data_IF_477058854675
#
_entry.id   IF_477058854675
#
_cell.length_a   1.000
_cell.length_b   1.000
_cell.length_c   1.000
_cell.angle_alpha   90.00
_cell.angle_beta   90.00
_cell.angle_gamma   90.00
#
_symmetry.space_group_name_H-M   'P 1'
#
loop_
_entity.id
_entity.type
_entity.pdbx_description
1 polymer ?
#
# COMPACT_ATOMS: atom_id res chain seq x y z
N UNK A 1 -1.86 -19.20 -18.33
CA UNK A 1 -0.63 -19.52 -18.81
C UNK A 1 -0.50 -19.66 -20.11
N UNK A 2 -1.24 -20.27 -21.13
CA UNK A 2 -1.26 -20.41 -22.22
C UNK A 2 -1.79 -18.89 -22.79
N UNK A 3 -2.95 -18.32 -22.28
CA UNK A 3 -3.09 -16.85 -22.84
C UNK A 3 -1.82 -15.64 -22.90
N UNK A 4 -1.69 -15.73 -21.78
CA UNK A 4 -0.10 -14.64 -21.30
C UNK A 4 0.45 -15.20 -22.74
N UNK A 5 0.91 -16.28 -22.74
CA UNK A 5 1.86 -16.90 -23.45
C UNK A 5 1.85 -16.37 -25.20
N UNK A 6 0.33 -16.58 -25.73
CA UNK A 6 0.16 -16.16 -26.87
C UNK A 6 0.11 -14.50 -26.90
N UNK A 7 -0.56 -13.78 -25.69
CA UNK A 7 -0.49 -12.56 -25.76
C UNK A 7 1.24 -11.35 -25.66
N UNK A 8 1.74 -12.86 -25.27
CA UNK A 8 3.41 -12.05 -25.04
C UNK A 8 4.26 -12.54 -27.01
N UNK A 9 3.91 -13.19 -27.15
CA UNK A 9 3.93 -13.69 -28.67
C UNK A 9 3.33 -12.80 -29.61
N UNK A 10 2.16 -12.55 -29.79
CA UNK A 10 1.63 -11.30 -30.61
C UNK A 10 0.78 -10.78 -30.16
N UNK A 11 1.55 -9.81 -29.18
CA UNK A 11 0.89 -8.48 -28.82
C UNK A 11 0.06 -8.09 -29.56
N UNK A 12 -1.51 -7.28 -29.04
CA UNK A 12 -2.15 -6.62 -29.14
C UNK A 12 -2.75 -5.38 -28.09
N UNK A 13 -3.04 -4.31 -27.93
CA UNK A 13 -3.49 -3.82 -27.31
C UNK A 13 -4.92 -3.86 -26.76
N UNK A 14 -5.39 -4.54 -27.74
CA UNK A 14 -7.01 -4.25 -27.65
C UNK A 14 -6.99 -5.89 -26.81
N UNK A 15 -6.84 -6.53 -27.53
CA UNK A 15 -6.51 -7.80 -26.95
C UNK A 15 -6.18 -8.30 -25.26
N UNK A 16 -5.22 -7.27 -25.09
CA UNK A 16 -4.53 -7.05 -23.91
C UNK A 16 -5.64 -6.90 -22.77
N UNK A 17 -6.26 -5.47 -23.19
CA UNK A 17 -7.23 -4.96 -22.58
C UNK A 17 -8.52 -5.83 -22.41
N UNK A 18 -9.08 -6.73 -22.98
CA UNK A 18 -10.23 -7.40 -23.41
C UNK A 18 -9.83 -8.82 -22.05
N UNK A 19 -8.52 -8.67 -21.75
CA UNK A 19 -8.00 -9.19 -20.60
C UNK A 19 -8.06 -8.81 -19.22
N UNK A 20 -7.78 -7.64 -18.87
CA UNK A 20 -7.90 -6.73 -17.95
C UNK A 20 -9.74 -6.79 -17.76
N UNK A 21 -9.87 -7.79 -16.49
CA UNK A 21 -11.10 -7.54 -15.65
C UNK A 21 -11.75 -6.34 -14.78
N UNK A 22 -11.74 -5.47 -15.98
CA UNK A 22 -12.17 -3.89 -14.96
C UNK A 22 -13.84 -3.27 -14.74
N UNK A 23 -14.00 -2.60 -14.27
CA UNK A 23 -15.38 -2.04 -14.26
C UNK A 23 -15.67 -1.13 -15.56
N UNK A 24 -16.62 -0.87 -15.73
CA UNK A 24 -17.21 -0.02 -16.52
C UNK A 24 -16.74 1.43 -16.71
N UNK A 25 -16.77 1.93 -15.13
CA UNK A 25 -17.08 3.18 -14.91
C UNK A 25 -15.53 3.65 -15.53
N UNK A 26 -15.42 4.87 -15.95
CA UNK A 26 -14.36 5.73 -16.48
C UNK A 26 -14.04 6.80 -15.42
N UNK A 27 -12.85 6.15 -14.57
CA UNK A 27 -12.87 7.12 -13.61
C UNK A 27 -12.75 8.47 -13.42
N UNK A 28 -11.74 8.72 -15.00
CA UNK A 28 -11.56 10.06 -15.59
C UNK A 28 -12.57 10.92 -15.66
N UNK A 29 -13.12 10.44 -16.03
CA UNK A 29 -14.84 11.77 -16.36
C UNK A 29 -15.05 11.94 -15.28
N UNK A 30 -15.00 12.08 -14.13
CA UNK A 30 -15.35 12.25 -12.64
C UNK A 30 -14.16 12.44 -11.48
N UNK A 31 -13.08 12.50 -11.90
CA UNK A 31 -11.66 12.33 -11.32
C UNK A 31 -11.62 14.52 -11.14
N UNK A 32 -11.54 14.87 -9.82
CA UNK A 32 -10.91 16.32 -9.89
C UNK A 32 -9.30 15.99 -9.84
N UNK A 33 -8.81 16.64 -10.85
CA UNK A 33 -7.77 16.75 -11.51
C UNK A 33 -6.68 17.63 -10.33
N UNK A 34 -5.83 17.14 -10.02
CA UNK A 34 -4.59 17.80 -8.99
C UNK A 34 -3.82 19.09 -9.89
N UNK A 35 -4.75 20.22 -9.63
CA UNK A 35 -3.84 21.28 -10.11
C UNK A 35 -4.54 22.61 -9.10
N UNK A 36 -3.55 23.50 -9.21
CA UNK A 36 -3.60 24.78 -8.65
C UNK A 36 -3.36 25.78 -9.51
N UNK A 37 -4.64 26.79 -10.11
CA UNK A 37 -4.75 27.88 -10.34
C UNK A 37 -3.64 29.09 -10.49
N UNK A 38 -3.08 29.44 -8.72
CA UNK A 38 -2.06 29.78 -8.98
C UNK A 38 -0.20 29.02 -9.49
N UNK A 39 -0.76 28.39 -10.00
CA UNK A 39 0.50 27.89 -10.42
C UNK A 39 0.74 28.70 -11.98
N UNK A 40 -0.22 28.99 -12.64
CA UNK A 40 -0.41 29.83 -14.05
C UNK A 40 0.13 31.18 -13.33
N UNK A 41 -0.10 31.80 -12.43
CA UNK A 41 0.36 33.24 -12.40
C UNK A 41 1.85 32.85 -11.87
N UNK A 42 2.12 31.72 -11.03
CA UNK A 42 3.58 32.05 -9.91
C UNK A 42 3.85 30.35 -10.50
N UNK A 43 4.49 30.62 -11.96
CA UNK A 43 4.55 29.29 -12.38
C UNK A 43 6.01 28.68 -11.82
N UNK A 44 7.14 29.31 -11.41
CA UNK A 44 8.15 29.06 -10.50
C UNK A 44 7.76 27.78 -8.64
N UNK A 45 6.65 28.19 -8.45
CA UNK A 45 6.28 27.11 -7.61
C UNK A 45 5.09 26.11 -8.29
N UNK A 46 5.33 25.93 -9.47
CA UNK A 46 4.30 24.72 -10.05
C UNK A 46 5.40 23.65 -10.06
N UNK A 47 4.90 22.23 -9.59
CA UNK A 47 5.75 21.37 -9.03
C UNK A 47 5.56 20.29 -10.24
N UNK A 48 7.05 21.05 -11.21
CA UNK A 48 7.33 20.42 -12.42
C UNK A 48 7.52 18.88 -12.38
N UNK A 49 8.09 18.50 -12.22
CA UNK A 49 8.35 17.05 -11.92
C UNK A 49 7.48 15.79 -11.29
N UNK A 50 6.36 16.49 -10.20
CA UNK A 50 5.05 16.52 -10.02
C UNK A 50 4.03 16.00 -11.13
N UNK A 51 4.22 17.04 -11.58
CA UNK A 51 2.98 17.45 -12.78
C UNK A 51 3.72 16.47 -14.15
N UNK A 52 4.94 16.21 -14.03
CA UNK A 52 5.09 15.33 -15.38
C UNK A 52 4.36 13.77 -14.60
N UNK A 53 4.77 13.80 -13.83
CA UNK A 53 4.30 11.99 -13.14
C UNK A 53 2.48 11.72 -13.00
N UNK A 54 2.24 12.95 -12.85
CA UNK A 54 0.64 12.93 -13.23
C UNK A 54 0.12 12.65 -14.31
N UNK A 55 0.71 13.28 -15.67
CA UNK A 55 0.54 13.36 -16.71
C UNK A 55 0.52 11.49 -17.06
N UNK A 56 1.33 10.78 -16.62
CA UNK A 56 1.71 9.50 -16.42
C UNK A 56 0.57 8.56 -15.98
N UNK A 57 -0.02 9.24 -15.19
CA UNK A 57 -1.13 8.55 -14.04
C UNK A 57 -2.65 8.33 -14.98
N UNK A 58 -2.54 10.05 -15.80
CA UNK A 58 -3.85 10.18 -16.07
C UNK A 58 -3.75 9.52 -17.14
N UNK A 59 -2.96 8.99 -18.37
CA UNK A 59 -2.53 8.54 -19.51
C UNK A 59 -2.58 6.84 -19.24
N UNK A 60 -2.66 6.41 -18.39
CA UNK A 60 -2.37 4.98 -17.76
C UNK A 60 -4.36 4.73 -17.02
N UNK A 61 -5.17 5.87 -16.94
CA UNK A 61 -6.23 5.93 -16.35
C UNK A 61 -7.61 5.49 -17.61
N UNK A 62 -8.10 4.98 -17.49
CA UNK A 62 -8.81 3.68 -16.12
C UNK A 62 -8.15 2.49 -16.43
N UNK A 63 -7.36 2.49 -17.50
CA UNK A 63 -7.17 0.90 -17.47
C UNK A 63 -6.30 0.17 -16.84
N UNK A 64 -5.40 0.92 -16.59
CA UNK A 64 -4.18 0.18 -15.64
C UNK A 64 -3.50 1.10 -14.72
N UNK A 65 -4.86 1.09 -13.22
CA UNK A 65 -4.80 1.86 -11.86
C UNK A 65 -3.85 1.33 -11.39
N UNK A 66 -2.99 0.15 -11.63
CA UNK A 66 -1.58 -0.93 -10.93
C UNK A 66 -0.40 0.46 -11.52
N UNK A 67 -0.31 0.90 -12.50
CA UNK A 67 0.26 1.76 -13.40
C UNK A 67 0.62 3.05 -12.97
N UNK A 68 -0.72 3.85 -13.58
CA UNK A 68 -0.91 4.71 -12.40
C UNK A 68 -0.38 5.33 -10.73
N UNK A 69 -0.95 4.20 -10.18
CA UNK A 69 -0.58 3.80 -8.57
C UNK A 69 1.07 4.23 -8.37
N UNK A 70 1.83 3.12 -9.87
CA UNK A 70 2.97 3.59 -9.52
C UNK A 70 3.56 5.03 -9.77
N UNK A 71 3.18 5.64 -10.96
CA UNK A 71 3.59 7.00 -11.04
C UNK A 71 3.29 7.71 -10.46
N UNK A 72 1.75 7.93 -9.34
CA UNK A 72 1.18 8.46 -8.16
C UNK A 72 2.24 8.38 -7.03
N UNK A 73 2.81 7.41 -6.61
CA UNK A 73 4.25 6.99 -5.99
C UNK A 73 5.49 7.75 -6.14
N UNK A 74 6.06 7.63 -7.75
CA UNK A 74 6.98 8.48 -7.92
C UNK A 74 6.58 10.02 -7.67
N UNK A 75 5.55 10.73 -7.43
CA UNK A 75 4.99 11.88 -7.42
C UNK A 75 5.05 12.39 -5.87
N UNK A 76 4.39 11.46 -5.14
CA UNK A 76 5.04 11.51 -3.67
C UNK A 76 6.28 11.54 -3.25
N UNK A 77 7.05 10.37 -4.05
CA UNK A 77 8.29 10.52 -3.72
C UNK A 77 9.36 11.77 -3.85
N UNK A 78 9.22 12.19 -4.76
CA UNK A 78 9.70 13.07 -5.48
C UNK A 78 9.04 14.59 -4.46
N UNK A 79 7.96 14.73 -3.99
CA UNK A 79 7.26 15.20 -2.96
C UNK A 79 8.26 15.51 -1.55
N UNK A 80 8.23 14.30 -1.14
CA UNK A 80 8.99 13.90 0.30
C UNK A 80 10.76 14.30 0.10
N UNK A 81 11.49 14.00 -1.36
CA UNK A 81 12.37 14.35 -1.18
C UNK A 81 13.28 15.79 -0.97
N UNK A 82 12.09 16.78 -1.32
CA UNK A 82 11.92 18.21 -1.31
C UNK A 82 12.40 18.35 0.00
N UNK A 83 11.93 17.86 1.22
CA UNK A 83 12.27 18.09 2.57
C UNK A 83 13.78 17.69 2.57
N UNK A 84 14.32 16.60 2.41
CA UNK A 84 15.24 15.89 2.65
C UNK A 84 16.69 16.84 2.00
N UNK A 85 16.11 17.41 0.52
CA UNK A 85 17.41 18.22 0.16
C UNK A 85 17.27 19.76 0.45
N UNK A 86 16.16 19.63 0.95
CA UNK A 86 16.23 21.43 2.09
C UNK A 86 16.83 21.24 3.47
N UNK A 87 17.03 19.63 3.68
CA UNK A 87 17.98 19.87 5.20
C UNK A 87 18.93 19.70 4.77
N UNK A 88 20.13 20.39 5.39
CA UNK A 88 21.42 20.29 5.04
C UNK A 88 22.30 18.94 5.94
N UNK A 89 21.35 18.44 7.06
CA UNK A 89 21.48 16.70 8.10
C UNK A 89 21.52 15.76 7.09
N UNK A 90 20.91 15.74 5.83
CA UNK A 90 20.70 14.68 5.15
C UNK A 90 21.52 14.92 4.20
N UNK A 91 22.38 13.58 4.49
CA UNK A 91 24.10 13.96 3.20
C UNK A 91 23.53 12.85 1.90
N UNK A 92 22.65 11.88 1.93
CA UNK A 92 21.95 11.44 0.83
C UNK A 92 20.31 11.19 0.79
N UNK A 93 19.56 11.18 -0.29
CA UNK A 93 17.96 10.77 -0.31
C UNK A 93 17.88 9.49 0.18
N UNK A 94 17.01 9.06 0.68
CA UNK A 94 16.29 7.85 0.76
C UNK A 94 14.77 7.63 1.14
N UNK A 95 14.53 6.61 0.56
CA UNK A 95 12.63 6.81 0.67
C UNK A 95 12.35 6.40 2.14
N UNK A 96 12.96 5.64 2.95
CA UNK A 96 12.11 5.27 4.40
C UNK A 96 11.91 7.20 5.03
N UNK A 97 13.38 7.22 5.02
CA UNK A 97 13.90 8.88 5.41
C UNK A 97 12.93 9.78 5.18
N UNK A 98 12.42 10.47 3.67
CA UNK A 98 11.55 10.46 3.11
C UNK A 98 10.34 10.22 3.69
N UNK A 99 9.78 9.28 4.06
CA UNK A 99 8.19 8.81 4.31
C UNK A 99 8.03 9.43 6.12
N UNK A 100 9.22 9.16 6.34
CA UNK A 100 9.80 9.57 8.09
C UNK A 100 9.27 10.80 8.10
N UNK A 101 9.84 11.69 7.30
CA UNK A 101 9.56 12.97 7.46
C UNK A 101 8.20 13.34 7.10
N UNK A 102 7.63 12.79 5.80
CA UNK A 102 6.28 13.58 5.46
C UNK A 102 5.61 12.60 6.63
N UNK A 103 5.52 11.64 7.05
CA UNK A 103 4.23 11.28 8.49
C UNK A 103 4.47 12.27 9.30
N UNK A 104 5.60 12.63 9.69
CA UNK A 104 5.82 13.56 10.84
C UNK A 104 5.71 14.69 10.50
N UNK A 105 5.43 15.54 9.33
CA UNK A 105 4.77 16.24 8.85
C UNK A 105 3.42 16.46 8.84
N UNK A 106 2.58 15.36 8.58
CA UNK A 106 1.57 14.63 8.40
C UNK A 106 0.58 14.70 9.73
N UNK A 107 1.41 14.20 10.56
CA UNK A 107 0.79 13.94 12.35
C UNK A 107 0.81 15.29 12.75
N UNK A 108 1.84 16.06 12.72
CA UNK A 108 1.90 17.70 13.48
C UNK A 108 0.87 18.35 13.07
N UNK A 109 -0.05 18.06 12.08
CA UNK A 109 -0.70 18.71 11.26
C UNK A 109 -2.35 17.69 11.26
N UNK A 110 -2.46 16.70 11.98
CA UNK A 110 -3.05 15.41 11.59
C UNK A 110 -4.81 16.50 11.65
N UNK A 111 -5.20 17.01 12.95
CA UNK A 111 -6.57 17.96 13.04
C UNK A 111 -6.92 18.66 12.14
N UNK A 112 -6.08 19.03 10.78
CA UNK A 112 -6.08 19.22 9.62
C UNK A 112 -6.23 18.45 8.72
N UNK A 113 -5.40 17.18 8.34
CA UNK A 113 -5.23 16.22 7.33
C UNK A 113 -5.85 15.28 7.71
N UNK A 114 -6.27 14.81 8.89
CA UNK A 114 -6.80 13.64 9.30
C UNK A 114 -8.31 13.55 8.79
N UNK A 115 -8.97 14.33 8.64
CA UNK A 115 -10.42 14.42 7.78
C UNK A 115 -10.18 14.10 6.52
N UNK A 116 -9.22 14.17 6.39
CA UNK A 116 -9.01 13.91 4.73
C UNK A 116 -9.17 12.24 4.58
N UNK A 117 -7.81 11.79 5.45
CA UNK A 117 -7.79 10.42 5.37
C UNK A 117 -8.70 9.75 5.79
N UNK A 118 -9.29 9.89 7.17
CA UNK A 118 -10.35 8.84 7.94
C UNK A 118 -11.34 8.43 6.45
N UNK A 119 -11.93 9.07 6.05
CA UNK A 119 -12.82 8.29 4.84
C UNK A 119 -12.19 6.96 3.93
N UNK A 120 -10.75 7.46 3.69
CA UNK A 120 -9.85 6.18 3.07
C UNK A 120 -10.03 5.34 3.69
N UNK A 121 -9.96 5.08 4.94
CA UNK A 121 -9.30 4.04 5.69
C UNK A 121 -10.39 2.88 5.55
N UNK A 122 -11.91 3.46 5.87
CA UNK A 122 -12.77 2.70 5.30
C UNK A 122 -13.03 2.19 3.92
N UNK A 123 -12.24 2.67 2.79
CA UNK A 123 -12.60 2.29 2.26
C UNK A 123 -11.78 1.05 1.23
N UNK A 124 -10.61 1.16 1.80
CA UNK A 124 -9.34 0.12 1.81
C UNK A 124 -9.81 -1.39 1.48
N UNK A 125 -9.84 -2.12 -0.06
CA UNK A 125 -10.32 -3.04 -0.28
C UNK A 125 -9.16 -4.42 0.79
N UNK A 126 -10.63 -5.66 1.24
CA UNK A 126 -9.87 -6.54 2.08
C UNK A 126 -8.35 -7.45 1.67
N UNK A 127 -8.45 -7.21 -0.07
CA UNK A 127 -7.38 -7.59 -0.66
C UNK A 127 -5.94 -6.98 0.08
N UNK A 128 -5.78 -5.61 0.34
CA UNK A 128 -4.79 -4.91 0.69
C UNK A 128 -4.22 -5.08 1.97
N UNK A 129 -5.03 -6.02 2.78
CA UNK A 129 -5.26 -6.11 4.25
C UNK A 129 -4.71 -7.92 4.31
N UNK A 130 -5.14 -8.42 2.97
CA UNK A 130 -4.79 -9.81 2.50
C UNK A 130 -3.12 -9.96 2.31
N UNK A 131 -2.77 -8.83 1.25
CA UNK A 131 -1.41 -8.78 1.23
C UNK A 131 -0.56 -8.70 2.23
N UNK A 132 -0.93 -7.79 3.21
CA UNK A 132 -0.15 -7.35 4.19
C UNK A 132 -0.75 -8.32 5.53
N UNK A 133 -1.11 -9.01 5.64
CA UNK A 133 -1.55 -9.87 6.71
C UNK A 133 -0.53 -11.72 6.08
N UNK A 134 -0.41 -11.70 4.66
CA UNK A 134 0.05 -12.87 4.16
C UNK A 134 2.07 -12.37 3.97
N UNK A 135 2.24 -11.44 4.06
CA UNK A 135 4.06 -10.87 4.18
C UNK A 135 4.25 -11.28 5.56
N UNK A 136 2.88 -10.56 6.41
CA UNK A 136 3.49 -10.52 8.39
C UNK A 136 3.61 -11.97 8.26
N UNK A 137 2.77 -13.02 8.13
CA UNK A 137 3.13 -14.36 8.52
C UNK A 137 4.02 -14.86 7.89
N UNK A 138 4.35 -14.87 6.58
CA UNK A 138 5.04 -15.57 5.84
C UNK A 138 6.83 -15.15 6.03
N UNK A 139 7.03 -14.15 6.60
CA UNK A 139 7.89 -13.22 6.83
C UNK A 139 8.25 -14.02 8.62
N UNK A 140 7.25 -14.10 9.44
CA UNK A 140 7.19 -14.63 10.27
C UNK A 140 8.02 -15.94 10.76
N UNK A 141 7.16 -17.39 10.03
CA UNK A 141 7.54 -18.44 9.93
C UNK A 141 9.17 -18.44 9.18
N UNK A 142 9.66 -17.62 8.13
CA UNK A 142 10.55 -17.73 7.42
C UNK A 142 11.80 -17.36 8.58
N UNK A 143 11.64 -16.35 9.14
CA UNK A 143 12.62 -15.52 10.67
C UNK A 143 12.88 -16.69 11.66
N UNK A 144 11.50 -17.28 12.10
CA UNK A 144 11.47 -18.26 13.01
C UNK A 144 12.65 -19.83 12.56
N UNK A 145 12.43 -20.05 11.12
CA UNK A 145 13.19 -21.34 10.93
C UNK A 145 14.25 -20.77 10.49
N UNK A 146 15.06 -19.70 11.03
CA UNK A 146 16.54 -19.50 10.77
C UNK A 146 17.06 -18.96 9.74
N UNK A 147 16.42 -18.83 8.63
CA UNK A 147 16.65 -18.11 7.40
C UNK A 147 16.71 -16.76 7.37
N UNK A 148 17.81 -16.74 6.71
CA UNK A 148 18.48 -15.33 6.44
C UNK A 148 18.21 -14.16 5.91
N UNK A 149 17.68 -13.00 6.17
CA UNK A 149 17.16 -11.81 5.98
C UNK A 149 16.61 -11.67 4.58
N UNK A 150 17.46 -11.97 3.32
CA UNK A 150 17.45 -11.67 2.33
C UNK A 150 15.75 -12.82 1.56
N UNK A 151 15.45 -13.70 2.23
CA UNK A 151 14.13 -14.74 2.18
C UNK A 151 12.96 -14.02 2.64
N UNK A 152 12.73 -12.90 3.86
CA UNK A 152 11.61 -12.45 4.30
C UNK A 152 11.22 -10.97 3.50
N UNK A 153 10.28 -10.79 3.12
CA UNK A 153 10.05 -9.59 2.40
C UNK A 153 10.38 -8.13 3.29
N UNK A 154 11.01 -7.26 3.01
CA UNK A 154 11.53 -6.11 3.56
C UNK A 154 10.43 -5.29 4.18
N UNK A 155 9.30 -5.60 3.54
CA UNK A 155 7.83 -4.87 3.89
C UNK A 155 7.70 -5.57 5.70
N UNK A 156 8.00 -6.66 5.78
CA UNK A 156 8.22 -7.60 7.16
C UNK A 156 9.01 -6.93 8.36
N UNK A 157 9.89 -6.78 7.61
CA UNK A 157 11.21 -6.15 8.82
C UNK A 157 10.74 -4.74 9.03
N UNK A 158 10.05 -3.90 7.80
CA UNK A 158 9.49 -2.76 8.14
C UNK A 158 8.53 -2.87 8.91
N UNK A 159 7.57 -3.72 9.16
CA UNK A 159 6.54 -3.88 9.71
C UNK A 159 6.83 -4.15 11.34
N UNK A 160 7.79 -5.26 11.60
CA UNK A 160 8.14 -5.54 12.92
C UNK A 160 8.78 -4.69 13.57
N UNK A 161 9.32 -3.46 12.91
CA UNK A 161 10.52 -2.62 13.27
C UNK A 161 9.26 -1.19 13.85
N UNK A 162 8.06 -1.01 13.32
CA UNK A 162 7.79 0.29 13.60
C UNK A 162 6.36 -0.57 14.38
N UNK A 163 5.66 -1.91 14.20
CA UNK A 163 4.63 -2.00 15.15
C UNK A 163 5.28 -3.13 15.88
N UNK A 164 6.15 -3.24 16.65
CA UNK A 164 6.34 -4.27 17.56
C UNK A 164 5.51 -4.66 18.49
N UNK A 165 5.09 -3.98 19.10
CA UNK A 165 3.39 -4.39 19.88
C UNK A 165 2.71 -5.15 19.20
N UNK A 166 2.30 -4.69 18.09
CA UNK A 166 1.22 -5.38 17.19
C UNK A 166 1.68 -6.95 16.81
N UNK A 167 3.11 -6.75 16.31
CA UNK A 167 3.43 -7.53 16.02
C UNK A 167 3.22 -8.98 16.81
N UNK A 168 4.21 -8.09 18.30
CA UNK A 168 4.94 -9.46 19.06
C UNK A 168 3.12 -10.27 19.42
N UNK A 169 1.74 -9.22 19.26
CA UNK A 169 0.48 -10.23 19.31
C UNK A 169 0.08 -10.99 18.74
N UNK A 170 0.27 -10.22 17.43
CA UNK A 170 0.32 -11.38 16.18
C UNK A 170 1.17 -12.62 15.95
N UNK A 171 2.60 -12.69 16.46
CA UNK A 171 2.99 -13.51 16.87
C UNK A 171 3.07 -14.59 17.76
N UNK A 172 2.28 -14.49 18.58
CA UNK A 172 1.65 -15.21 19.70
C UNK A 172 0.25 -15.75 19.63
N UNK A 173 -0.17 -15.32 18.42
CA UNK A 173 -1.74 -15.74 17.92
C UNK A 173 -1.80 -16.32 16.72
N UNK A 174 -1.63 -15.77 15.25
CA UNK A 174 -1.86 -16.04 14.06
C UNK A 174 -0.36 -16.53 13.77
N UNK A 175 0.52 -16.13 14.22
CA UNK A 175 2.47 -16.43 13.61
C UNK A 175 2.11 -18.07 14.59
N UNK A 176 1.94 -18.11 15.82
CA UNK A 176 2.01 -19.84 16.21
C UNK A 176 0.91 -20.91 15.46
N UNK A 177 -0.43 -20.07 14.61
CA UNK A 177 -1.54 -20.91 14.50
C UNK A 177 -0.54 -21.19 12.92
N UNK A 178 -0.13 -20.54 12.01
CA UNK A 178 0.10 -20.15 10.94
C UNK A 178 1.81 -21.54 10.95
N UNK A 179 2.71 -21.41 11.99
CA UNK A 179 3.74 -22.13 12.24
C UNK A 179 3.13 -23.58 12.19
N UNK A 180 2.22 -24.18 12.67
CA UNK A 180 1.68 -25.46 12.59
C UNK A 180 0.64 -25.98 11.13
N UNK A 181 0.90 -24.78 10.51
CA UNK A 181 0.48 -25.22 8.95
C UNK A 181 1.88 -25.47 7.80
N UNK A 182 2.78 -24.70 8.64
CA UNK A 182 3.99 -24.33 7.35
C UNK A 182 5.08 -25.08 8.06
N UNK A 183 6.44 -25.81 7.06
CA UNK A 183 7.55 -26.08 7.43
C UNK A 183 8.40 -25.56 6.51
N UNK A 184 8.33 -24.44 6.42
CA UNK A 184 9.70 -24.12 5.56
C UNK A 184 10.82 -24.54 5.24
N UNK A 185 11.11 -24.28 4.08
CA UNK A 185 12.82 -25.33 3.37
C UNK A 185 13.48 -24.33 2.81
N UNK A 186 14.48 -24.71 1.92
CA UNK A 186 14.79 -23.67 0.66
C UNK A 186 15.08 -24.96 -0.48
N UNK A 187 14.60 -24.51 -1.31
CA UNK A 187 14.50 -25.12 -2.61
C UNK A 187 15.37 -24.10 -3.05
N UNK A 188 16.66 -24.29 -3.97
CA UNK A 188 17.92 -23.40 -4.16
C UNK A 188 17.82 -22.16 -3.68
N UNK A 189 17.02 -21.49 -4.38
CA UNK A 189 17.40 -19.71 -3.90
C UNK A 189 16.23 -19.10 -3.62
N UNK A 190 14.77 -19.98 -3.57
CA UNK A 190 13.69 -19.83 -2.93
C UNK A 190 13.39 -20.15 -1.86
N UNK A 191 12.50 -20.07 -1.01
CA UNK A 191 11.63 -20.41 0.15
C UNK A 191 10.70 -20.77 0.05
N UNK A 192 10.41 -22.12 -0.10
CA UNK A 192 8.94 -23.24 0.26
C UNK A 192 8.34 -23.42 1.26
N UNK A 193 7.34 -22.63 1.60
CA UNK A 193 6.82 -22.84 2.93
C UNK A 193 6.14 -24.37 3.22
N UNK A 194 5.95 -25.01 2.25
CA UNK A 194 5.23 -26.43 2.90
C UNK A 194 4.47 -26.39 3.60
N UNK A 195 2.95 -25.83 2.82
CA UNK A 195 2.19 -25.50 3.75
C UNK A 195 0.93 -27.36 3.34
N UNK A 196 1.16 -27.60 5.11
CA UNK A 196 0.44 -29.03 5.16
C UNK A 196 -1.02 -28.81 4.93
N UNK A 197 -1.77 -27.85 4.96
CA UNK A 197 -3.01 -27.87 4.98
C UNK A 197 -2.87 -26.32 4.19
N UNK A 198 -4.15 -26.09 3.27
CA UNK A 198 -4.15 -25.10 2.33
C UNK A 198 -5.36 -24.38 2.97
N UNK A 199 -6.35 -24.73 3.45
CA UNK A 199 -7.48 -24.34 3.73
C UNK A 199 -7.63 -23.21 4.64
N UNK A 200 -6.76 -24.33 6.35
CA UNK A 200 -6.51 -23.68 7.42
C UNK A 200 -5.38 -22.53 6.95
N UNK A 201 -4.51 -22.67 5.94
CA UNK A 201 -3.34 -21.42 5.94
C UNK A 201 -4.32 -19.87 5.61
N UNK A 202 -5.04 -19.98 4.36
CA UNK A 202 -6.30 -19.48 4.33
C UNK A 202 -7.04 -18.72 4.81
N UNK A 203 -7.70 -18.86 6.10
CA UNK A 203 -8.52 -18.76 7.01
C UNK A 203 -7.73 -17.89 7.79
N UNK A 204 -6.28 -18.83 8.00
CA UNK A 204 -5.33 -17.34 9.18
C UNK A 204 -5.16 -16.46 8.65
N UNK A 205 -4.80 -16.31 7.39
CA UNK A 205 -4.87 -15.50 6.67
C UNK A 205 -5.68 -14.04 6.47
N UNK A 206 -6.71 -14.60 6.05
CA UNK A 206 -7.99 -13.88 5.85
C UNK A 206 -8.38 -13.68 6.99
N UNK A 207 -8.26 -14.05 8.29
CA UNK A 207 -9.08 -13.70 9.79
C UNK A 207 -7.91 -12.72 10.11
N UNK A 208 -6.83 -12.74 10.21
CA UNK A 208 -5.98 -11.59 10.21
C UNK A 208 -6.25 -9.94 9.85
N UNK A 209 -5.75 -10.96 8.26
CA UNK A 209 -6.70 -9.61 7.12
C UNK A 209 -7.98 -8.44 7.24
N UNK A 210 -8.98 -9.39 8.06
CA UNK A 210 -10.27 -8.90 9.01
C UNK A 210 -9.72 -7.57 10.38
N UNK A 211 -8.71 -8.02 11.06
CA UNK A 211 -8.43 -8.00 12.53
C UNK A 211 -7.27 -6.71 11.75
N UNK A 212 -6.78 -6.38 10.92
CA UNK A 212 -6.06 -5.43 10.52
C UNK A 212 -7.14 -4.42 9.62
N UNK A 213 -7.85 -4.79 8.55
CA UNK A 213 -9.05 -4.00 8.39
C UNK A 213 -9.90 -3.15 9.97
N UNK A 214 -10.32 -4.30 10.50
CA UNK A 214 -10.99 -3.12 11.55
C UNK A 214 -9.75 -2.42 12.73
N UNK A 215 -8.59 -2.64 13.04
CA UNK A 215 -7.80 -1.39 13.32
C UNK A 215 -7.58 -0.52 12.78
N UNK A 216 -7.56 -0.49 11.25
CA UNK A 216 -7.63 0.42 10.43
C UNK A 216 -8.86 1.63 10.48
N UNK A 217 -10.40 0.96 10.82
CA UNK A 217 -10.96 2.00 10.81
C UNK A 217 -11.32 2.24 12.38
N UNK A 218 -10.04 2.59 13.15
CA UNK A 218 -10.01 2.94 14.26
C UNK A 218 -10.81 2.13 15.69
N UNK A 219 -10.80 0.49 15.12
CA UNK A 219 -11.72 -0.03 15.98
C UNK A 219 -10.85 -0.89 16.86
N UNK A 220 -11.71 -1.15 18.29
CA UNK A 220 -10.37 -1.87 18.98
C UNK A 220 -10.87 -3.51 18.69
N UNK A 221 -9.88 -4.35 18.58
CA UNK A 221 -10.01 -5.63 18.18
C UNK A 221 -9.44 -6.71 19.20
N UNK A 222 -10.41 -7.14 19.60
CA UNK A 222 -10.02 -8.26 20.61
C UNK A 222 -8.89 -9.91 19.47
N UNK A 223 -7.88 -9.99 20.03
CA UNK A 223 -6.86 -11.52 19.67
C UNK A 223 -6.73 -12.22 20.75
N UNK A 224 -6.88 -13.64 20.43
CA UNK A 224 -6.76 -14.60 21.44
C UNK A 224 -5.35 -15.23 20.99
N UNK A 225 -4.21 -15.32 22.18
CA UNK A 225 -3.19 -15.46 22.33
C UNK A 225 -2.91 -17.42 21.79
N UNK A 226 -2.09 -17.69 21.42
CA UNK A 226 -1.96 -19.44 21.53
C UNK A 226 -1.20 -19.56 22.32
N UNK A 227 -1.07 -19.48 24.03
CA UNK A 227 -0.52 -19.49 24.81
C UNK A 227 -1.35 -20.48 25.96
N UNK A 228 -0.69 -20.82 26.81
CA UNK A 228 -1.77 -22.26 27.36
C UNK A 228 -2.70 -22.43 28.09
N UNK A 229 -3.16 -20.75 28.39
CA UNK A 229 -3.79 -19.52 29.09
C UNK A 229 -5.11 -19.55 27.95
N UNK A 230 -4.96 -19.13 26.84
CA UNK A 230 -5.88 -18.82 25.65
C UNK A 230 -6.21 -17.18 25.78
N UNK A 231 -5.52 -16.84 26.64
CA UNK A 231 -5.34 -15.02 26.88
C UNK A 231 -6.14 -14.59 25.65
N UNK A 232 -6.97 -13.83 25.92
CA UNK A 232 -6.89 -12.41 24.52
C UNK A 232 -6.61 -11.15 25.35
N UNK A 233 -6.18 -10.56 23.83
CA UNK A 233 -5.32 -9.16 23.77
C UNK A 233 -6.59 -8.09 23.28
N UNK A 234 -6.87 -6.96 24.08
CA UNK A 234 -7.25 -5.86 23.17
C UNK A 234 -6.40 -5.08 22.39
N UNK A 235 -6.56 -4.58 21.06
CA UNK A 235 -5.00 -4.20 20.53
C UNK A 235 -6.32 -3.15 19.52
N UNK A 236 -5.76 -1.58 19.86
CA UNK A 236 -6.06 -0.56 19.06
C UNK A 236 -4.51 0.24 18.26
N UNK A 237 -5.07 0.83 17.36
CA UNK A 237 -4.03 1.78 16.69
C UNK A 237 -4.40 2.95 17.08
N UNK A 238 -2.95 3.84 17.30
CA UNK A 238 -3.49 5.19 17.27
C UNK A 238 -3.60 6.12 16.22
N UNK A 239 -4.22 7.42 15.82
CA UNK A 239 -4.08 7.78 14.19
C UNK A 239 -2.89 7.76 13.84
N UNK A 240 -1.85 8.13 14.71
CA UNK A 240 -0.15 8.01 14.04
C UNK A 240 0.42 6.74 13.14
N UNK A 241 0.03 5.42 14.24
CA UNK A 241 0.37 4.16 13.47
C UNK A 241 -0.72 3.63 12.47
N UNK A 242 -2.27 4.42 12.38
CA UNK A 242 -2.97 3.72 10.96
C UNK A 242 -2.40 4.71 9.63
N UNK A 243 -2.33 6.10 9.82
CA UNK A 243 -1.37 6.65 8.71
C UNK A 243 0.04 6.06 8.45
N UNK A 244 0.82 5.56 9.69
CA UNK A 244 2.07 4.75 8.85
C UNK A 244 1.77 3.44 9.11
N UNK A 245 0.50 2.87 9.33
CA UNK A 245 0.65 1.28 8.50
C UNK A 245 0.11 1.50 7.18
N UNK A 246 -0.65 2.17 6.81
CA UNK A 246 -1.38 2.75 5.34
C UNK A 246 -0.19 3.11 4.59
N UNK A 247 0.52 3.82 4.56
CA UNK A 247 1.96 4.52 4.04
C UNK A 247 3.27 2.88 4.28
N UNK A 248 3.65 2.70 4.70
CA UNK A 248 4.63 1.56 4.96
C UNK A 248 4.02 -0.16 4.56
N UNK A 249 2.77 -0.36 4.99
CA UNK A 249 2.07 -1.57 4.78
C UNK A 249 1.69 -2.08 3.80
N UNK A 250 0.69 -1.07 3.26
CA UNK A 250 -0.11 -1.09 2.06
C UNK A 250 0.65 -0.31 1.36
N UNK A 251 1.03 0.96 0.87
CA UNK A 251 1.18 1.43 -0.13
C UNK A 251 3.04 1.08 -0.73
N UNK A 252 3.63 1.87 0.29
CA UNK A 252 5.20 1.58 -0.11
C UNK A 252 5.17 0.27 -0.35
N UNK A 253 4.86 -0.94 0.75
CA UNK A 253 4.96 -2.27 0.12
C UNK A 253 4.36 -2.98 -0.79
N UNK A 254 3.46 -2.12 -1.31
CA UNK A 254 2.68 -2.64 -2.48
C UNK A 254 3.57 -2.31 -3.54
N UNK A 255 4.56 -1.37 -4.13
CA UNK A 255 5.23 -0.64 -4.71
C UNK A 255 6.64 -1.11 -4.84
N UNK A 256 7.00 -1.78 -3.31
CA UNK A 256 8.50 -2.30 -3.73
C UNK A 256 8.23 -4.04 -3.97
N UNK A 257 7.24 -3.92 -3.96
CA UNK A 257 7.06 -5.56 -4.44
C UNK A 257 6.99 -5.74 -6.06
N UNK A 258 5.90 -4.63 -6.62
CA UNK A 258 6.10 -4.63 -8.00
C UNK A 258 7.66 -3.89 -8.69
N UNK A 259 8.17 -3.46 -8.09
CA UNK A 259 9.23 -2.39 -8.67
C UNK A 259 10.74 -3.86 -8.45
N UNK A 260 10.53 -4.84 -7.08
CA UNK A 260 12.10 -5.47 -7.45
C UNK A 260 11.73 -6.42 -8.15
N UNK A 261 10.67 -6.71 -8.63
CA UNK A 261 10.17 -7.89 -9.64
C UNK A 261 9.98 -8.76 -8.54
N UNK A 262 9.64 -8.95 -7.18
CA UNK A 262 9.51 -10.50 -6.68
C UNK A 262 7.97 -11.00 -7.15
N UNK A 263 7.27 -10.63 -7.53
CA UNK A 263 5.80 -10.90 -8.36
C UNK A 263 5.33 -10.66 -9.57
N UNK A 264 4.85 -11.12 -9.95
CA UNK A 264 3.80 -11.26 -11.06
C UNK A 264 3.68 -9.84 -10.81
N UNK A 265 3.22 -8.81 -12.25
CA UNK A 265 2.63 -7.68 -12.81
C UNK A 265 0.65 -7.74 -12.40
N UNK A 266 0.63 -6.85 -11.74
CA UNK A 266 -0.59 -7.22 -10.28
C UNK A 266 -2.16 -7.34 -11.60
N UNK A 267 -2.35 -6.48 -12.56
CA UNK A 267 -3.42 -6.50 -13.80
C UNK A 267 -3.39 -8.36 -14.47
N UNK A 268 -1.91 -8.30 -15.05
CA UNK A 268 -1.49 -9.47 -15.83
C UNK A 268 -1.18 -10.66 -15.37
N UNK A 269 -1.49 -11.01 -13.65
CA UNK A 269 -0.87 -12.13 -13.19
C UNK A 269 -2.35 -13.04 -13.40
N UNK A 270 -1.95 -14.12 -13.48
CA UNK A 270 -3.15 -15.36 -13.71
C UNK A 270 -4.57 -15.33 -12.66
N UNK A 271 -4.10 -14.53 -11.62
CA UNK A 271 -4.66 -14.62 -10.43
C UNK A 271 -5.64 -13.09 -10.17
N UNK A 272 -5.11 -12.65 -11.27
CA UNK A 272 -6.30 -10.96 -11.68
C UNK A 272 -7.16 -11.32 -12.02
N UNK A 273 -8.36 -10.21 -11.61
CA UNK A 273 -9.90 -10.29 -11.16
C UNK A 273 -10.24 -8.99 -10.81
N UNK A 274 -11.86 -8.27 -11.01
CA UNK A 274 -12.03 -7.80 -10.97
C UNK A 274 -11.88 -6.25 -9.34
N UNK A 275 -11.89 -7.37 -8.90
CA UNK A 275 -11.50 -7.26 -7.13
C UNK A 275 -10.28 -6.41 -7.21
N UNK A 276 -9.07 -7.38 -8.11
CA UNK A 276 -7.73 -6.82 -8.31
C UNK A 276 -7.32 -5.37 -9.09
N UNK A 277 -8.56 -5.03 -10.04
CA UNK A 277 -8.76 -3.69 -10.38
C UNK A 277 -9.07 -2.71 -9.28
N UNK A 278 -9.81 -2.93 -8.51
CA UNK A 278 -10.49 -2.28 -7.99
C UNK A 278 -9.81 -1.74 -6.90
N UNK A 279 -9.14 -2.95 -6.01
CA UNK A 279 -8.00 -2.47 -4.71
C UNK A 279 -7.05 -1.64 -5.45
N UNK A 280 -6.66 -1.48 -6.94
CA UNK A 280 -5.58 -0.64 -7.17
C UNK A 280 -5.73 0.64 -7.41
N UNK A 281 -7.07 0.54 -7.94
CA UNK A 281 -7.67 1.78 -8.17
C UNK A 281 -7.93 2.39 -7.19
N UNK A 282 -8.75 1.90 -5.72
CA UNK A 282 -8.33 2.71 -4.24
C UNK A 282 -7.08 2.81 -3.84
N UNK A 283 -6.17 1.93 -4.40
CA UNK A 283 -4.68 2.41 -4.11
C UNK A 283 -4.29 3.80 -4.29
N UNK A 284 -4.78 3.70 -5.82
CA UNK A 284 -4.43 5.36 -6.69
C UNK A 284 -4.91 6.41 -5.73
N UNK A 285 -5.95 6.20 -5.47
CA UNK A 285 -7.00 7.56 -5.07
C UNK A 285 -6.28 7.49 -3.79
N UNK A 286 -5.83 6.91 -3.21
CA UNK A 286 -6.01 6.74 -1.80
C UNK A 286 -3.92 7.32 -1.78
N UNK A 287 -3.02 7.17 -2.51
CA UNK A 287 -1.62 7.63 -2.95
C UNK A 287 -1.88 9.71 -3.25
N UNK A 288 -3.10 9.48 -4.74
CA UNK A 288 -3.15 10.63 -5.42
C UNK A 288 -3.78 11.86 -3.68
N UNK A 289 -4.76 11.39 -2.73
CA UNK A 289 -4.73 12.68 -1.67
C UNK A 289 -3.55 12.77 -0.70
N UNK A 290 -2.64 11.62 -0.80
CA UNK A 290 -1.59 11.96 0.09
C UNK A 290 -0.65 12.66 -0.49
N UNK A 291 -0.77 12.79 -1.68
CA UNK A 291 0.35 13.63 -2.71
C UNK A 291 -0.16 15.11 -2.28
N UNK A 292 -1.55 15.14 -2.70
CA UNK A 292 -2.37 16.58 -2.81
C UNK A 292 -2.20 17.00 -0.98
N UNK A 293 -1.97 16.25 -0.13
CA UNK A 293 -1.82 16.77 1.39
C UNK A 293 -0.33 16.99 1.09
N UNK A 294 0.84 16.55 0.83
CA UNK A 294 1.82 16.48 0.52
C UNK A 294 2.13 17.61 0.03
N UNK A 295 1.99 18.35 -1.04
CA UNK A 295 1.67 19.54 -1.40
C UNK A 295 1.39 20.54 -1.22
N UNK A 296 0.06 20.42 -0.07
CA UNK A 296 -0.61 21.53 0.67
C UNK A 296 0.53 21.78 1.66
N UNK A 297 0.94 20.84 2.95
CA UNK A 297 1.67 20.83 3.37
C UNK A 297 2.92 21.80 3.09
N UNK A 298 3.61 21.61 1.85
CA UNK A 298 4.51 22.67 1.50
C UNK A 298 4.35 23.71 1.26
N UNK A 299 3.16 24.30 0.68
CA UNK A 299 2.51 25.37 0.43
C UNK A 299 2.04 25.44 -0.63
N UNK A 300 2.58 24.30 -1.37
CA UNK A 300 2.62 24.49 -3.13
C UNK A 300 1.06 24.39 -3.51
N UNK A 301 0.30 23.49 -3.04
CA UNK A 301 -1.24 23.41 -3.06
C UNK A 301 -2.04 24.13 -1.94
N UNK A 302 -3.24 25.02 -2.36
CA UNK A 302 -3.96 25.99 -1.66
C UNK A 302 -5.20 24.88 -0.95
N UNK A 303 -5.50 25.45 0.13
CA UNK A 303 -6.01 24.86 1.27
C UNK A 303 -7.63 24.60 -0.03
N UNK A 304 -7.92 25.68 -0.95
CA UNK A 304 -9.14 25.09 -1.89
C UNK A 304 -9.37 24.13 -2.22
N UNK A 305 -7.98 23.95 -3.02
CA UNK A 305 -7.72 22.65 -3.88
C UNK A 305 -7.59 21.35 -2.73
N UNK A 306 -7.00 21.76 -2.02
CA UNK A 306 -6.41 20.56 -0.99
C UNK A 306 -8.30 20.17 -0.76
N UNK A 307 -8.73 21.17 -0.70
CA UNK A 307 -10.86 20.97 -0.11
C UNK A 307 -11.28 20.11 -1.82
N UNK A 308 -11.56 20.39 -2.61
CA UNK A 308 -11.93 19.66 -3.69
C UNK A 308 -11.20 18.32 -4.25
N UNK A 309 -9.96 18.39 -3.82
CA UNK A 309 -9.39 16.94 -4.01
C UNK A 309 -10.23 15.50 -3.13
N UNK A 310 -10.85 16.25 -2.08
CA UNK A 310 -11.71 14.98 -0.99
C UNK A 310 -12.70 14.84 -1.48
N UNK A 311 -13.12 14.97 -2.33
CA UNK A 311 -14.86 14.84 -3.81
C UNK A 311 -13.98 13.37 -4.15
N UNK A 312 -12.71 13.47 -4.77
CA UNK A 312 -11.88 12.08 -5.14
C UNK A 312 -12.64 10.77 -3.99
N UNK A 313 -12.55 10.87 -2.93
CA UNK A 313 -12.86 9.58 -2.22
C UNK A 313 -14.27 9.19 -2.01
N UNK A 314 -15.09 9.79 -3.08
CA UNK A 314 -16.65 8.71 -3.86
C UNK A 314 -16.53 8.05 -4.93
N UNK A 315 -15.29 8.00 -6.04
CA UNK A 315 -14.29 7.58 -6.36
C UNK A 315 -14.14 5.93 -6.47
N UNK A 316 -13.74 5.59 -4.65
CA UNK A 316 -13.44 4.42 -4.28
C UNK A 316 -14.74 3.51 -4.27
N UNK A 317 -14.25 2.32 -4.95
CA UNK A 317 -15.22 1.22 -5.14
C UNK A 317 -15.36 0.03 -3.99
#
# INVERSE_FOLDING_TARGET
>A
MEQILLLTKEYSKNRHLEMIQRVSNNVMDELELLYDTTWEINKHIAPYEILTQLMDCYYCLPERPDLASLFCWQAINNSYNQYLLSDGNFLRLSDTKGIDVLLKHIHLRYGKYGVYLDKYYDKISTKSYHYAASYILKGHVIKKAGFADKYASSSYTTFVKKFKNLYNVIADSYGKAYEQVTAPGLNGNFVKLNISNCDKSRKIIYSLALKLKNLMTGMSVNITLKNATSQTTSVILTDKERLEFLVYCILYASRCNNFHGSVASRLNSRYADQESYITYMNIFLVEYIILAISLNERGILSDNELLRMKRNESLMM
#
